data_IF_657680245963
#
_entry.id   IF_657680245963
#
_cell.length_a   1.000
_cell.length_b   1.000
_cell.length_c   1.000
_cell.angle_alpha   90.00
_cell.angle_beta   90.00
_cell.angle_gamma   90.00
#
_symmetry.space_group_name_H-M   'P 1'
#
loop_
_entity.id
_entity.type
_entity.pdbx_description
1 polymer ?
#
# COMPACT_ATOMS: atom_id res chain seq x y z
N UNK A 1 -13.15 -14.10 5.42
CA UNK A 1 -12.10 -13.38 4.82
C UNK A 1 -11.47 -12.98 5.48
N UNK A 2 -11.95 -11.94 6.18
CA UNK A 2 -11.33 -10.65 6.96
C UNK A 2 -10.98 -10.62 8.87
N UNK A 3 -10.51 -12.46 8.59
CA UNK A 3 -10.53 -12.83 10.06
C UNK A 3 -9.15 -12.82 10.27
N UNK A 4 -8.30 -12.37 9.53
CA UNK A 4 -6.45 -12.69 9.35
C UNK A 4 -5.66 -11.23 9.92
N UNK A 5 -6.17 -9.52 9.39
CA UNK A 5 -5.87 -8.49 9.48
C UNK A 5 -5.61 -8.61 10.86
N UNK A 6 -6.30 -8.79 11.46
CA UNK A 6 -6.18 -8.73 13.70
C UNK A 6 -6.47 -9.87 13.90
N UNK A 7 -5.19 -10.33 14.97
CA UNK A 7 -4.84 -11.48 15.64
C UNK A 7 -6.51 -11.95 16.40
N UNK A 8 -6.56 -12.63 17.25
CA UNK A 8 -8.01 -13.28 18.43
C UNK A 8 -8.20 -12.48 19.03
N UNK A 9 -9.17 -11.48 18.55
CA UNK A 9 -9.40 -9.97 19.48
C UNK A 9 -10.49 -10.84 20.36
N UNK A 10 -9.83 -9.93 21.76
CA UNK A 10 -10.89 -10.27 22.88
C UNK A 10 -12.18 -9.93 22.92
N UNK A 11 -13.73 -10.38 23.40
CA UNK A 11 -14.60 -10.03 23.30
C UNK A 11 -15.20 -9.78 24.85
N UNK A 12 -15.43 -8.64 25.24
CA UNK A 12 -16.45 -8.29 26.30
C UNK A 12 -17.46 -8.58 26.22
N UNK A 13 -18.32 -7.56 27.14
CA UNK A 13 -19.80 -7.83 27.61
C UNK A 13 -21.08 -7.25 26.54
N UNK A 14 -21.80 -8.61 26.05
CA UNK A 14 -22.45 -7.96 24.94
C UNK A 14 -21.32 -8.13 23.83
N UNK A 15 -20.85 -9.20 23.76
CA UNK A 15 -19.51 -9.94 21.97
C UNK A 15 -18.93 -8.95 21.49
N UNK A 16 -18.56 -7.14 22.45
CA UNK A 16 -18.26 -6.16 21.84
C UNK A 16 -16.55 -6.90 21.43
N UNK A 17 -16.16 -6.68 20.27
CA UNK A 17 -14.45 -6.61 20.57
C UNK A 17 -13.98 -4.98 21.35
N UNK A 18 -13.21 -6.27 22.13
CA UNK A 18 -11.89 -5.12 22.64
C UNK A 18 -10.68 -5.11 21.75
N UNK A 19 -9.79 -3.72 22.18
CA UNK A 19 -8.82 -3.62 21.64
C UNK A 19 -8.04 -3.25 22.56
N UNK A 20 -6.68 -3.57 22.63
CA UNK A 20 -5.36 -3.35 23.54
C UNK A 20 -4.46 -2.73 22.55
N UNK A 21 -3.74 -2.09 23.28
CA UNK A 21 -2.50 -1.36 22.75
C UNK A 21 -1.91 -2.13 21.73
N UNK A 22 -1.59 -3.76 21.60
CA UNK A 22 -1.04 -4.23 20.27
C UNK A 22 -1.97 -4.34 19.35
N UNK A 23 -3.58 -4.22 19.31
CA UNK A 23 -4.44 -4.40 18.12
C UNK A 23 -4.24 -2.91 17.79
N UNK A 24 -4.14 -1.80 18.34
CA UNK A 24 -3.73 -0.07 17.86
C UNK A 24 -2.52 -0.47 16.68
N UNK A 25 -1.50 -0.95 17.83
CA UNK A 25 -0.42 -1.16 16.64
C UNK A 25 -0.47 -1.87 15.65
N UNK A 26 -1.27 -2.71 15.58
CA UNK A 26 -1.23 -3.95 14.26
C UNK A 26 -1.79 -2.85 13.25
N UNK A 27 -3.52 -2.27 13.25
CA UNK A 27 -4.26 -1.35 12.62
C UNK A 27 -3.21 -0.20 12.45
N UNK A 28 -2.05 0.47 13.00
CA UNK A 28 -1.29 1.72 12.31
C UNK A 28 -0.34 0.85 11.64
N UNK A 29 0.33 -0.30 11.78
CA UNK A 29 0.89 -0.93 11.06
C UNK A 29 0.30 -1.07 9.38
N UNK A 30 -0.67 -1.75 9.25
CA UNK A 30 -1.21 -1.93 8.12
C UNK A 30 -2.13 -0.75 7.72
N UNK A 31 -2.12 0.30 8.29
CA UNK A 31 -2.35 1.76 7.74
C UNK A 31 -0.99 2.15 6.83
N UNK A 32 -0.07 2.16 7.67
CA UNK A 32 1.57 2.72 7.13
C UNK A 32 1.39 1.43 5.92
N UNK A 33 1.54 0.68 6.11
CA UNK A 33 1.77 -0.20 4.33
C UNK A 33 0.65 -0.01 3.42
N UNK A 34 -0.75 0.11 3.94
CA UNK A 34 -1.70 0.32 2.90
C UNK A 34 -1.24 2.22 2.17
N UNK A 35 -0.97 2.95 2.93
CA UNK A 35 -0.30 4.55 2.65
C UNK A 35 0.67 3.82 1.83
N UNK A 36 1.75 3.50 1.86
CA UNK A 36 3.10 2.96 1.13
C UNK A 36 2.96 1.81 0.00
N UNK A 37 1.46 1.93 -0.52
CA UNK A 37 1.38 1.81 -2.11
C UNK A 37 1.16 -0.13 -1.72
N UNK A 38 0.93 -1.11 -0.77
CA UNK A 38 0.96 -1.99 -0.25
C UNK A 38 -0.76 -2.39 -0.70
N UNK A 39 -0.87 -3.88 -1.57
CA UNK A 39 -1.98 -4.37 -1.63
C UNK A 39 -2.29 -5.02 0.10
N UNK A 40 -3.75 -5.52 -0.37
CA UNK A 40 -4.22 -6.42 0.97
C UNK A 40 -3.19 -7.50 1.41
N UNK A 41 -3.06 -8.24 0.20
CA UNK A 41 -2.26 -9.11 -0.02
C UNK A 41 -0.88 -9.44 0.69
N UNK A 42 -0.03 -8.35 -0.16
CA UNK A 42 1.41 -8.25 0.32
C UNK A 42 1.19 -7.56 1.78
N UNK A 43 0.20 -6.66 1.80
CA UNK A 43 0.22 -6.14 4.10
C UNK A 43 0.22 -7.63 4.52
N UNK A 44 -0.68 -8.50 4.02
CA UNK A 44 -0.87 -10.10 5.00
C UNK A 44 0.51 -10.92 4.66
N UNK A 45 1.32 -10.95 3.80
CA UNK A 45 2.72 -11.85 3.73
C UNK A 45 3.44 -10.87 5.01
N UNK A 46 3.79 -9.61 4.40
CA UNK A 46 4.57 -8.61 5.31
C UNK A 46 4.21 -9.17 6.99
N UNK A 47 2.78 -8.86 7.55
CA UNK A 47 2.85 -9.13 8.73
C UNK A 47 2.96 -10.60 9.03
N UNK A 48 2.84 -11.58 8.19
CA UNK A 48 3.06 -13.30 8.59
C UNK A 48 4.43 -13.09 8.69
N UNK A 49 5.44 -12.44 8.12
CA UNK A 49 7.06 -12.53 7.66
C UNK A 49 6.73 -12.10 9.12
N UNK A 50 6.67 -10.59 9.37
CA UNK A 50 7.07 -10.05 10.18
C UNK A 50 7.05 -10.37 12.07
N UNK A 51 6.02 -11.33 11.87
CA UNK A 51 5.74 -11.98 13.44
C UNK A 51 6.09 -13.09 13.31
N UNK A 52 7.03 -14.02 12.71
CA UNK A 52 8.11 -14.87 12.78
C UNK A 52 9.51 -14.46 13.61
N UNK A 53 9.54 -12.86 13.66
CA UNK A 53 10.84 -12.57 14.50
C UNK A 53 11.67 -11.55 13.96
N UNK A 54 12.52 -11.05 14.61
CA UNK A 54 13.74 -10.03 14.50
C UNK A 54 14.68 -10.55 12.95
N UNK A 55 14.66 -11.68 13.02
CA UNK A 55 15.74 -13.35 11.74
C UNK A 55 14.77 -12.63 10.60
N UNK A 56 13.45 -12.10 10.39
CA UNK A 56 12.92 -11.45 9.03
C UNK A 56 13.00 -10.27 8.48
N UNK A 57 14.13 -9.36 9.36
CA UNK A 57 14.37 -8.43 8.82
C UNK A 57 14.92 -8.16 7.42
N UNK A 58 16.40 -9.05 7.08
CA UNK A 58 16.47 -9.04 5.18
C UNK A 58 15.19 -9.19 4.58
N UNK A 59 14.23 -10.08 5.00
CA UNK A 59 13.72 -10.77 3.84
C UNK A 59 12.04 -9.63 3.49
N UNK A 60 11.95 -8.87 5.17
CA UNK A 60 11.38 -7.08 5.09
C UNK A 60 12.19 -6.06 4.12
N UNK A 61 13.52 -6.45 4.30
CA UNK A 61 14.13 -4.94 3.18
C UNK A 61 14.05 -5.50 1.78
N UNK A 62 14.11 -6.54 1.60
CA UNK A 62 13.54 -7.16 -0.19
C UNK A 62 12.57 -7.06 -0.55
N UNK A 63 11.66 -7.13 0.60
CA UNK A 63 9.53 -6.65 -0.20
C UNK A 63 9.71 -4.94 -0.27
N UNK A 64 10.35 -4.74 0.78
CA UNK A 64 10.28 -3.25 0.70
C UNK A 64 11.01 -2.43 -0.46
N UNK A 65 12.38 -3.03 -1.22
CA UNK A 65 12.81 -2.74 -2.06
C UNK A 65 11.97 -3.32 -3.86
N UNK A 66 11.75 -4.53 -3.44
CA UNK A 66 10.66 -4.59 -4.51
C UNK A 66 9.13 -3.84 -4.79
N UNK A 67 9.23 -3.49 -4.14
CA UNK A 67 7.82 -2.44 -3.58
C UNK A 67 7.79 -1.12 -4.64
N UNK A 68 9.15 -0.76 -3.64
CA UNK A 68 9.72 0.77 -4.32
C UNK A 68 9.91 0.15 -5.72
N UNK A 69 10.85 -0.21 -6.48
CA UNK A 69 10.78 -0.83 -7.73
C UNK A 69 9.36 -0.93 -8.98
N UNK A 70 8.40 -1.28 -8.41
CA UNK A 70 6.91 -1.77 -8.75
C UNK A 70 6.42 -0.32 -8.63
N UNK A 71 6.64 0.42 -7.40
CA UNK A 71 6.10 2.17 -7.66
C UNK A 71 7.10 3.31 -9.06
N UNK A 72 7.93 2.55 -8.81
CA UNK A 72 8.75 3.47 -9.60
C UNK A 72 8.23 3.58 -11.31
N UNK A 73 8.09 1.99 -11.55
CA UNK A 73 7.77 1.32 -12.86
C UNK A 73 6.44 2.46 -13.36
N UNK A 74 5.33 2.03 -12.05
CA UNK A 74 4.03 2.80 -12.42
C UNK A 74 4.41 3.82 -12.49
N UNK A 75 5.24 4.67 -11.53
CA UNK A 75 5.16 6.14 -11.37
C UNK A 75 5.98 6.38 -13.43
N UNK A 76 6.47 6.05 -13.92
CA UNK A 76 7.19 6.06 -15.04
C UNK A 76 6.59 6.10 -16.32
N UNK A 77 5.28 4.79 -16.02
CA UNK A 77 4.38 4.84 -17.10
C UNK A 77 2.99 5.86 -16.86
N UNK A 78 2.90 6.63 -15.53
CA UNK A 78 1.77 7.74 -15.65
C UNK A 78 2.53 8.47 -16.49
N UNK A 79 3.86 9.22 -16.03
CA UNK A 79 4.37 10.29 -16.65
C UNK A 79 4.87 10.25 -18.19
N UNK A 80 4.84 9.21 -18.33
CA UNK A 80 4.75 9.00 -19.96
C UNK A 80 3.25 9.18 -20.19
N UNK A 81 2.40 8.89 -19.55
CA UNK A 81 0.96 9.35 -20.39
C UNK A 81 0.31 10.86 -19.86
N UNK A 82 0.93 11.42 -18.69
CA UNK A 82 0.96 13.11 -18.89
C UNK A 82 1.55 13.39 -20.08
N UNK A 83 2.47 13.73 -20.25
CA UNK A 83 3.38 14.00 -21.54
C UNK A 83 2.68 13.48 -22.50
N UNK A 84 1.93 12.81 -22.86
CA UNK A 84 1.43 12.69 -24.17
C UNK A 84 0.80 13.29 -24.15
N UNK A 85 -0.87 13.63 -23.26
CA UNK A 85 -2.02 14.10 -23.34
C UNK A 85 -1.29 15.48 -23.40
N UNK A 86 -0.18 15.92 -22.46
CA UNK A 86 0.40 17.41 -22.66
C UNK A 86 0.31 18.06 -24.24
N UNK A 87 1.40 16.81 -24.88
CA UNK A 87 1.75 17.19 -25.91
C UNK A 87 0.17 17.44 -27.36
N UNK A 88 -0.65 16.85 -26.92
CA UNK A 88 -1.88 16.72 -27.57
C UNK A 88 -2.53 18.04 -27.36
N UNK A 89 -2.61 18.42 -25.89
CA UNK A 89 -2.93 19.99 -25.86
C UNK A 89 -2.35 20.92 -26.84
N UNK A 90 -1.28 21.35 -26.56
CA UNK A 90 -0.66 21.90 -27.30
C UNK A 90 -0.96 21.91 -28.75
N UNK A 91 -1.16 20.74 -29.86
CA UNK A 91 -1.90 20.59 -30.92
C UNK A 91 -2.96 21.13 -31.35
N UNK A 92 -4.07 20.77 -30.30
CA UNK A 92 -5.43 21.40 -30.51
C UNK A 92 -5.73 22.97 -29.63
N UNK A 93 -4.93 23.26 -28.67
CA UNK A 93 -4.23 24.60 -28.74
C UNK A 93 -4.30 25.80 -29.95
N UNK A 94 -3.24 25.09 -30.72
CA UNK A 94 -2.60 25.64 -31.73
C UNK A 94 -3.82 25.50 -33.22
N UNK A 95 -4.52 24.60 -32.98
CA UNK A 95 -6.04 24.01 -34.24
C UNK A 95 -6.94 25.45 -33.50
N UNK A 96 -6.97 25.73 -32.46
CA UNK A 96 -8.21 26.62 -31.87
C UNK A 96 -7.70 27.95 -32.42
N UNK A 97 -6.51 28.38 -32.32
CA UNK A 97 -6.48 29.66 -32.58
C UNK A 97 -6.21 30.11 -34.26
N UNK A 98 -5.95 29.12 -34.85
CA UNK A 98 -6.27 29.05 -36.12
C UNK A 98 -8.16 29.31 -36.94
N UNK A 99 -9.13 28.89 -35.98
CA UNK A 99 -10.23 29.17 -36.11
C UNK A 99 -10.52 30.64 -35.98
#
# INVERSE_FOLDING_TARGET
MLSNLGGSLQRGVRNLRLYDQADLEHVALVRRLKNGGFSLDEILEYTTIRDQGVETIPTRLTLMADKITQLQAKQEAIDASIKYLEEKMLILEAQEKLK
#
